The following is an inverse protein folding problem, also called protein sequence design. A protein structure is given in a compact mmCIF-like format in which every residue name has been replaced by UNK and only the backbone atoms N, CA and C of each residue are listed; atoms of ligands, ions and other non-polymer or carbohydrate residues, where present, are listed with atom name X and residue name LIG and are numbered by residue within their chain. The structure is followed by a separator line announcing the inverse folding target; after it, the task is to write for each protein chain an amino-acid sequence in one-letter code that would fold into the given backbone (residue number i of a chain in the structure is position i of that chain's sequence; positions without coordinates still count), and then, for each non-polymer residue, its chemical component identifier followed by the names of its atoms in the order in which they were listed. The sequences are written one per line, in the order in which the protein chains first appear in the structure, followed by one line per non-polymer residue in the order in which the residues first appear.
data_IF_717169941778
#
_entry.id   IF_717169941778
#
_cell.length_a   1.000
_cell.length_b   1.000
_cell.length_c   1.000
_cell.angle_alpha   90.00
_cell.angle_beta   90.00
_cell.angle_gamma   90.00
#
_symmetry.space_group_name_H-M   'P 1'
#
loop_
_entity.id
_entity.type
_entity.pdbx_description
1 polymer ?
#
# COMPACT_ATOMS: atom_id res chain seq x y z
N UNK A 1 -11.89 9.15 8.05
CA UNK A 1 -10.80 8.96 9.17
C UNK A 1 -10.20 8.17 9.36
N UNK A 2 -9.27 7.75 9.59
CA UNK A 2 -8.57 6.45 10.04
C UNK A 2 -8.57 5.95 11.13
N UNK A 3 -8.70 5.15 11.62
CA UNK A 3 -8.40 4.76 12.82
C UNK A 3 -6.76 4.02 13.22
N UNK A 4 -6.07 4.58 13.96
CA UNK A 4 -5.28 3.90 14.32
C UNK A 4 -5.34 2.64 14.97
N UNK A 5 -4.14 1.39 14.74
CA UNK A 5 -5.22 -0.01 15.26
C UNK A 5 -5.33 -0.63 14.07
N UNK A 6 -5.10 -2.22 14.21
CA UNK A 6 -5.88 -3.47 13.66
C UNK A 6 -6.38 -2.77 12.09
N UNK A 7 -5.95 -3.83 11.24
CA UNK A 7 -6.71 -3.59 10.20
C UNK A 7 -8.49 -3.93 10.35
N UNK A 8 -9.23 -3.30 9.81
CA UNK A 8 -10.68 -3.49 10.04
C UNK A 8 -11.02 -4.03 8.66
N UNK A 9 -11.23 -4.94 7.79
CA UNK A 9 -11.45 -5.15 6.39
C UNK A 9 -13.45 -4.72 6.39
N UNK A 10 -13.83 -4.86 7.43
CA UNK A 10 -15.46 -4.06 7.35
C UNK A 10 -15.27 -2.72 6.76
N UNK A 11 -14.29 -2.26 7.12
CA UNK A 11 -14.59 -0.52 7.03
C UNK A 11 -13.40 -0.04 5.77
N UNK A 12 -12.30 -1.09 5.83
CA UNK A 12 -11.47 -0.51 5.18
C UNK A 12 -10.87 -1.40 3.93
N UNK A 13 -10.63 -0.94 2.66
CA UNK A 13 -10.64 -1.81 1.49
C UNK A 13 -9.10 -2.44 1.83
N UNK A 14 -9.44 -3.73 0.86
CA UNK A 14 -8.77 -4.70 0.79
C UNK A 14 -8.36 -5.23 -0.70
N UNK A 15 -7.90 -4.24 -1.38
CA UNK A 15 -7.94 -4.51 -2.55
C UNK A 15 -6.18 -5.42 -2.78
N UNK A 16 -4.95 -5.07 -2.24
CA UNK A 16 -3.61 -5.55 -1.95
C UNK A 16 -3.43 -6.35 -0.94
N UNK A 17 -3.02 -7.62 -1.19
CA UNK A 17 -2.22 -8.88 -0.38
C UNK A 17 -1.27 -7.55 0.20
N UNK A 18 -1.61 -7.92 1.82
CA UNK A 18 -0.76 -7.59 2.53
C UNK A 18 0.60 -8.35 2.89
N UNK A 19 1.52 -8.17 3.35
CA UNK A 19 2.85 -9.19 3.53
C UNK A 19 2.85 -9.40 4.91
N UNK A 20 3.38 -11.00 5.02
CA UNK A 20 3.83 -10.96 6.42
C UNK A 20 5.46 -10.79 6.42
N UNK A 21 5.99 -10.59 7.33
CA UNK A 21 7.22 -10.08 7.99
C UNK A 21 7.47 -11.04 9.31
N UNK A 22 8.75 -11.67 9.05
CA UNK A 22 9.06 -12.17 10.53
C UNK A 22 9.99 -11.42 11.07
N UNK A 23 9.79 -11.69 12.38
CA UNK A 23 10.21 -10.89 13.31
C UNK A 23 11.20 -11.97 14.47
N UNK A 24 12.08 -11.32 15.42
CA UNK A 24 12.49 -11.73 16.16
C UNK A 24 12.20 -12.85 17.14
N UNK A 25 12.28 -14.22 17.10
CA UNK A 25 11.76 -15.10 18.25
C UNK A 25 10.54 -16.17 17.38
N UNK A 26 10.23 -16.26 16.14
CA UNK A 26 9.54 -17.22 15.39
C UNK A 26 8.03 -16.24 15.55
N UNK A 27 8.10 -14.69 15.72
CA UNK A 27 6.78 -14.15 15.79
C UNK A 27 6.62 -13.47 14.20
N UNK A 28 5.33 -13.77 13.40
CA UNK A 28 5.56 -13.08 12.21
C UNK A 28 4.12 -11.84 12.42
N UNK A 29 4.25 -10.68 11.85
CA UNK A 29 3.30 -9.80 12.01
C UNK A 29 2.87 -9.22 10.19
N UNK A 30 1.54 -9.63 10.16
CA UNK A 30 0.97 -9.19 8.62
C UNK A 30 0.90 -7.36 8.86
N UNK A 31 1.21 -6.89 7.62
CA UNK A 31 1.70 -5.37 7.77
C UNK A 31 0.49 -5.03 6.76
N UNK A 32 -0.80 -5.54 7.36
CA UNK A 32 -1.83 -4.40 6.79
C UNK A 32 -1.92 -3.07 7.69
N UNK A 33 -1.50 -2.44 8.69
CA UNK A 33 -1.81 -1.55 9.62
C UNK A 33 -0.69 -0.21 9.12
N UNK A 34 0.42 -1.06 7.83
CA UNK A 34 1.07 -0.05 7.42
C UNK A 34 0.61 1.47 6.66
N UNK A 35 0.68 2.39 7.09
CA UNK A 35 0.17 3.70 6.28
C UNK A 35 0.36 3.50 4.99
N UNK A 36 0.93 3.23 4.17
CA UNK A 36 1.10 2.83 2.66
C UNK A 36 0.25 1.58 2.00
N UNK A 37 -0.13 0.60 3.14
CA UNK A 37 -0.97 -0.46 3.07
C UNK A 37 -2.10 0.66 2.69
N UNK A 38 -2.67 1.00 4.05
CA UNK A 38 -3.77 1.27 4.34
C UNK A 38 -4.58 2.61 3.17
N UNK A 39 -3.32 3.55 2.78
CA UNK A 39 -3.32 4.71 1.97
C UNK A 39 -3.43 4.42 0.68
N UNK A 40 -2.97 3.28 -0.12
CA UNK A 40 -2.91 2.77 -0.95
C UNK A 40 -3.82 1.55 -1.43
N UNK A 41 -4.75 1.00 -0.96
CA UNK A 41 -5.72 0.08 -0.93
C UNK A 41 -6.82 1.35 -1.09
N UNK A 42 -7.20 2.36 -0.13
CA UNK A 42 -7.78 3.37 -0.43
C UNK A 42 -7.91 4.20 -1.74
N UNK A 43 -6.39 5.07 -2.11
CA UNK A 43 -6.20 5.46 -3.44
C UNK A 43 -7.07 4.31 -4.29
N UNK A 44 -6.55 2.88 -4.63
CA UNK A 44 -6.96 1.95 -5.67
C UNK A 44 -8.27 1.87 -5.23
N UNK A 45 -9.08 2.16 -4.03
CA UNK A 45 -10.32 2.15 -4.41
C UNK A 45 -11.28 2.77 -4.81
N UNK A 46 -11.12 4.44 -4.30
CA UNK A 46 -11.35 5.54 -4.81
C UNK A 46 -10.85 5.76 -6.56
N UNK A 47 -10.09 5.06 -7.18
CA UNK A 47 -10.06 4.93 -8.80
C UNK A 47 -10.51 3.94 -9.58
N UNK A 48 -11.80 3.03 -8.40
CA UNK A 48 -12.29 2.00 -8.84
C UNK A 48 -11.82 0.75 -9.13
N UNK A 49 -10.43 0.33 -8.65
CA UNK A 49 -9.64 -0.75 -8.78
C UNK A 49 -10.40 -2.03 -7.77
N UNK A 50 -10.15 -3.02 -7.94
CA UNK A 50 -10.80 -4.16 -7.40
C UNK A 50 -9.45 -4.99 -7.57
N UNK A 51 -9.47 -6.32 -6.52
CA UNK A 51 -8.36 -7.09 -6.37
C UNK A 51 -8.37 -8.07 -7.73
N UNK A 52 -6.56 -8.13 -8.00
CA UNK A 52 -6.19 -8.30 -9.68
C UNK A 52 -7.07 -7.63 -10.73
N UNK A 53 -7.69 -6.72 -10.82
CA UNK A 53 -7.72 -5.67 -11.68
C UNK A 53 -6.31 -4.89 -12.22
N UNK A 54 -6.71 -4.56 -13.25
CA UNK A 54 -5.79 -3.80 -14.41
C UNK A 54 -6.45 -2.55 -14.71
N UNK A 55 -5.74 -1.22 -14.23
CA UNK A 55 -6.44 0.09 -14.79
C UNK A 55 -5.88 0.79 -15.71
N UNK A 56 -5.30 0.47 -17.10
CA UNK A 56 -4.42 1.06 -17.79
C UNK A 56 -5.01 2.51 -18.40
N UNK A 57 -5.97 2.84 -18.28
CA UNK A 57 -6.99 3.95 -18.41
C UNK A 57 -6.43 5.04 -17.57
N UNK A 58 -6.10 4.88 -16.39
CA UNK A 58 -5.78 5.53 -15.21
C UNK A 58 -4.77 6.31 -15.26
N UNK A 59 -4.35 7.70 -15.12
CA UNK A 59 -2.71 7.98 -15.98
C UNK A 59 -2.77 9.17 -14.82
N UNK A 60 -1.42 9.26 -14.40
CA UNK A 60 -0.89 10.54 -13.56
C UNK A 60 0.30 10.37 -13.10
N UNK A 61 0.73 11.05 -11.91
CA UNK A 61 1.99 11.00 -10.94
C UNK A 61 1.52 11.08 -9.29
N UNK A 62 1.90 10.26 -8.54
CA UNK A 62 1.87 10.16 -7.53
C UNK A 62 3.14 9.77 -6.96
N UNK A 63 3.50 10.90 -5.85
CA UNK A 63 4.55 11.30 -4.97
C UNK A 63 4.38 10.66 -3.90
N UNK A 64 5.23 9.96 -3.07
CA UNK A 64 4.82 9.20 -1.86
C UNK A 64 5.92 9.79 -1.17
N UNK A 65 5.72 10.35 -0.07
CA UNK A 65 7.31 10.90 0.82
C UNK A 65 6.77 10.39 2.30
N UNK A 66 7.93 9.78 2.72
CA UNK A 66 7.84 8.96 4.19
C UNK A 66 8.80 9.48 4.38
N UNK A 67 8.91 9.62 6.26
CA UNK A 67 9.66 10.00 7.23
C UNK A 67 10.81 9.23 7.45
N UNK A 68 10.27 7.63 7.34
CA UNK A 68 11.30 6.22 7.56
C UNK A 68 11.53 6.02 6.03
N UNK A 69 12.39 4.62 6.45
CA UNK A 69 12.49 4.15 5.36
C UNK A 69 11.13 3.33 4.54
N UNK A 70 11.04 2.93 3.68
CA UNK A 70 10.11 1.85 2.88
C UNK A 70 10.04 0.28 3.11
N UNK A 71 9.62 0.14 4.55
CA UNK A 71 9.87 -1.38 4.52
C UNK A 71 9.99 -2.29 3.81
N UNK A 72 10.53 -3.48 3.52
CA UNK A 72 10.48 -4.72 2.10
C UNK A 72 8.62 -4.91 2.07
N UNK A 73 7.87 -4.92 3.06
CA UNK A 73 6.76 -5.46 3.33
C UNK A 73 5.76 -3.90 2.18
N UNK A 74 6.33 -2.99 2.90
CA UNK A 74 6.04 -1.68 2.12
C UNK A 74 6.08 -1.34 0.73
N UNK A 75 7.03 -2.02 0.29
CA UNK A 75 7.54 -2.12 -1.21
C UNK A 75 6.80 -3.22 -2.24
N UNK A 76 6.00 -4.36 -1.41
CA UNK A 76 5.35 -5.02 -2.20
C UNK A 76 4.52 -4.67 -2.51
N UNK A 77 3.85 -3.94 -1.49
CA UNK A 77 2.05 -3.35 -1.89
C UNK A 77 1.94 -1.95 -2.76
N UNK A 78 3.63 -1.13 -2.72
CA UNK A 78 3.86 -0.13 -4.01
C UNK A 78 3.71 -1.18 -5.12
N UNK A 79 4.45 -2.14 -5.12
CA UNK A 79 4.39 -3.16 -6.39
C UNK A 79 3.33 -3.04 -7.29
N UNK A 80 2.01 -3.64 -6.13
CA UNK A 80 1.10 -4.11 -6.52
C UNK A 80 0.50 -3.36 -7.03
N UNK A 81 0.59 -2.04 -6.64
CA UNK A 81 -0.30 -0.54 -7.06
C UNK A 81 0.39 -0.46 -8.32
N UNK A 82 1.64 -0.12 -8.69
CA UNK A 82 2.64 0.10 -9.88
C UNK A 82 1.91 -0.88 -10.86
N UNK A 83 1.65 -2.35 -10.56
CA UNK A 83 1.30 -3.68 -11.64
C UNK A 83 -0.40 -3.25 -11.80
N UNK A 84 -1.16 -2.90 -10.97
CA UNK A 84 -2.92 -2.57 -11.44
C UNK A 84 -2.82 -1.26 -11.87
N UNK A 85 -2.03 0.12 -11.91
CA UNK A 85 -2.03 1.37 -12.57
C UNK A 85 -0.60 1.62 -13.42
N UNK A 86 -0.85 0.56 -14.33
CA UNK A 86 0.80 0.98 -14.59
C UNK A 86 1.30 1.92 -15.65
N UNK A 87 0.33 2.78 -15.56
CA UNK A 87 0.35 4.20 -16.22
C UNK A 87 0.25 5.56 -14.97
N UNK A 88 0.19 5.52 -13.62
CA UNK A 88 0.77 5.76 -13.00
C UNK A 88 2.22 5.92 -12.75
N UNK A 89 3.17 7.25 -12.68
CA UNK A 89 4.15 7.25 -12.35
C UNK A 89 4.45 7.52 -11.04
N UNK A 90 5.09 6.70 -10.63
CA UNK A 90 5.35 6.73 -9.27
C UNK A 90 6.71 7.18 -8.65
N UNK A 91 6.90 8.20 -7.69
CA UNK A 91 8.03 8.82 -7.36
C UNK A 91 7.84 8.65 -5.60
N UNK A 92 8.92 7.60 -5.07
CA UNK A 92 8.82 7.56 -3.94
C UNK A 92 10.46 8.47 -2.96
N UNK A 93 9.97 8.78 -2.47
CA UNK A 93 10.97 9.57 -1.19
C UNK A 93 11.23 9.21 0.16
N UNK A 94 12.37 8.82 0.75
CA UNK A 94 11.89 7.92 2.17
C UNK A 94 12.96 8.77 2.61
N UNK A 95 13.26 9.09 4.11
CA UNK A 95 13.98 9.45 4.91
C UNK A 95 13.95 11.07 4.83
N UNK A 96 12.70 11.46 4.31
CA UNK A 96 12.49 12.95 4.54
C UNK A 96 12.72 13.46 5.65
N UNK A 97 13.98 14.17 6.00
CA UNK A 97 14.02 14.98 7.25
C UNK A 97 13.61 16.82 7.09
#
# INVERSE_FOLDING_TARGET
MWLSGEAKPDVEPQIFTAIKVDGGGGRSWLRNTDSEYKMLNKLANDLGGSPGAVMPKVTGELKIVSELEYCSSCQGVIQQFNEMFPNIKLILVDGAK
#
